data_IF_124053948738
#
_entry.id   IF_124053948738
#
_cell.length_a   1.000
_cell.length_b   1.000
_cell.length_c   1.000
_cell.angle_alpha   90.00
_cell.angle_beta   90.00
_cell.angle_gamma   90.00
#
_symmetry.space_group_name_H-M   'P 1'
#
loop_
_entity.id
_entity.type
_entity.pdbx_description
1 polymer ?
#
# COMPACT_ATOMS: atom_id res chain seq x y z
N UNK A 1 15.57 -14.56 42.13
CA UNK A 1 15.05 -15.51 41.78
C UNK A 1 13.89 -15.03 40.00
N UNK A 2 14.75 -15.91 39.45
CA UNK A 2 14.17 -16.67 38.36
C UNK A 2 12.69 -16.75 38.09
N UNK A 3 12.43 -16.41 36.54
CA UNK A 3 12.71 -17.39 35.27
C UNK A 3 13.08 -16.36 34.73
N UNK A 4 14.25 -16.00 33.37
CA UNK A 4 14.00 -17.34 32.62
C UNK A 4 12.82 -17.22 31.00
N UNK A 5 12.91 -16.35 30.18
CA UNK A 5 12.87 -17.12 29.01
C UNK A 5 13.80 -17.25 28.17
N UNK A 6 14.02 -18.56 27.68
CA UNK A 6 15.53 -18.79 26.99
C UNK A 6 15.29 -18.96 25.97
N UNK A 7 16.25 -18.54 24.84
CA UNK A 7 16.32 -19.72 23.49
C UNK A 7 15.96 -18.73 22.20
N UNK A 8 16.56 -17.56 21.60
CA UNK A 8 17.04 -17.92 20.35
C UNK A 8 18.04 -17.31 19.82
N UNK A 9 19.37 -17.32 20.56
CA UNK A 9 20.22 -17.41 19.90
C UNK A 9 20.60 -18.10 18.59
N UNK A 10 21.28 -17.64 18.07
CA UNK A 10 21.53 -18.33 16.27
C UNK A 10 20.43 -18.24 15.62
N UNK A 11 20.59 -17.31 14.19
CA UNK A 11 21.72 -17.01 13.38
C UNK A 11 22.27 -15.62 13.38
N UNK A 12 23.69 -15.96 13.24
CA UNK A 12 24.79 -15.09 12.42
C UNK A 12 24.15 -15.61 10.75
N UNK A 13 23.57 -14.72 10.27
CA UNK A 13 24.32 -14.53 8.76
C UNK A 13 23.68 -13.71 7.86
N UNK A 14 24.55 -12.73 7.81
CA UNK A 14 23.80 -11.44 6.34
C UNK A 14 22.96 -11.00 7.06
N UNK A 15 22.80 -9.13 6.74
CA UNK A 15 22.98 -8.43 6.52
C UNK A 15 24.02 -7.28 7.08
N UNK A 16 25.00 -7.32 6.42
CA UNK A 16 25.80 -5.76 6.65
C UNK A 16 25.30 -4.88 5.46
N UNK A 17 23.89 -4.42 6.21
CA UNK A 17 23.21 -3.24 5.25
C UNK A 17 23.29 -1.80 5.66
N UNK A 18 23.83 -0.78 5.68
CA UNK A 18 23.32 0.86 6.22
C UNK A 18 21.98 0.79 5.38
N UNK A 19 20.92 0.84 6.41
CA UNK A 19 19.43 1.76 5.45
C UNK A 19 18.61 1.85 7.16
N UNK A 20 18.69 2.78 7.45
CA UNK A 20 18.31 3.10 8.68
C UNK A 20 16.27 2.65 8.64
N UNK A 21 15.54 1.66 9.24
CA UNK A 21 14.95 0.64 9.14
C UNK A 21 13.67 1.80 8.07
N UNK A 22 13.63 1.13 6.84
CA UNK A 22 12.02 1.53 5.99
C UNK A 22 10.91 0.74 6.98
N UNK A 23 10.92 0.56 7.97
CA UNK A 23 9.28 0.56 9.01
C UNK A 23 8.74 1.99 8.69
N UNK A 24 8.98 3.31 7.93
CA UNK A 24 7.91 3.89 7.77
C UNK A 24 7.55 3.94 6.75
N UNK A 25 8.21 3.42 5.47
CA UNK A 25 7.20 3.02 3.97
C UNK A 25 6.30 1.40 4.16
N UNK A 26 6.97 0.45 5.15
CA UNK A 26 5.91 -0.74 5.36
C UNK A 26 4.29 -0.19 5.90
N UNK A 27 4.73 0.88 6.23
CA UNK A 27 3.37 1.42 7.73
C UNK A 27 2.83 1.99 6.59
N UNK A 28 3.77 3.27 5.74
CA UNK A 28 3.08 3.71 4.32
C UNK A 28 1.84 3.06 3.51
N UNK A 29 2.45 1.97 3.04
CA UNK A 29 2.36 1.05 1.92
C UNK A 29 1.00 0.13 2.42
N UNK A 30 0.47 -0.25 3.65
CA UNK A 30 -0.23 -0.78 4.68
C UNK A 30 -1.19 0.26 4.65
N UNK A 31 -1.16 1.46 5.24
CA UNK A 31 -2.22 2.91 5.07
C UNK A 31 -2.85 2.84 4.01
N UNK A 32 -2.02 2.94 3.03
CA UNK A 32 -2.57 3.23 1.41
C UNK A 32 -3.37 1.88 1.07
N UNK A 33 -3.00 0.62 1.26
CA UNK A 33 -3.96 -0.61 0.74
C UNK A 33 -5.37 -0.27 1.60
N UNK A 34 -4.99 -0.04 2.77
CA UNK A 34 -6.38 0.10 3.70
C UNK A 34 -7.51 1.46 3.12
N UNK A 35 -6.75 2.58 2.88
CA UNK A 35 -7.26 3.68 2.48
C UNK A 35 -8.39 3.38 1.06
N UNK A 36 -6.85 2.62 0.29
CA UNK A 36 -7.65 2.58 -1.27
C UNK A 36 -9.00 1.01 -2.08
N UNK A 37 -8.69 0.61 -0.72
CA UNK A 37 -9.76 -0.67 -0.33
C UNK A 37 -10.66 0.02 0.38
N UNK A 38 -11.02 0.95 1.16
CA UNK A 38 -11.72 1.97 1.37
C UNK A 38 -12.89 3.04 0.69
N UNK A 39 -11.78 3.22 -0.22
CA UNK A 39 -12.86 4.50 -1.24
C UNK A 39 -13.60 3.64 -1.86
N UNK A 40 -14.70 5.02 -1.98
CA UNK A 40 -15.79 4.38 -2.80
C UNK A 40 -16.03 5.14 -4.67
N UNK A 41 -15.19 5.58 -4.47
CA UNK A 41 -14.96 6.90 -5.77
C UNK A 41 -13.71 7.56 -5.89
N UNK A 42 -13.52 8.00 -7.45
CA UNK A 42 -11.97 8.34 -7.99
C UNK A 42 -11.63 9.09 -7.27
N UNK A 43 -12.23 10.34 -6.12
CA UNK A 43 -11.59 11.73 -5.59
C UNK A 43 -11.35 10.87 -4.18
N UNK A 44 -11.72 9.96 -3.64
CA UNK A 44 -11.12 9.29 -2.03
C UNK A 44 -9.99 8.51 -2.75
N UNK A 45 -10.35 8.10 -4.36
CA UNK A 45 -8.79 7.16 -4.48
C UNK A 45 -7.48 8.29 -4.76
N UNK A 46 -8.03 9.37 -5.11
CA UNK A 46 -6.79 10.22 -5.74
C UNK A 46 -6.42 10.81 -4.15
N UNK A 47 -6.68 10.73 -3.30
CA UNK A 47 -6.85 11.39 -1.94
C UNK A 47 -5.49 10.33 -1.33
N UNK A 48 -5.82 9.21 -1.50
CA UNK A 48 -5.05 8.28 -1.07
C UNK A 48 -3.56 8.20 -1.50
N UNK A 49 -4.14 8.48 -2.54
CA UNK A 49 -2.56 8.35 -3.72
C UNK A 49 -2.00 10.05 -3.40
N UNK A 50 -2.29 11.15 -3.43
CA UNK A 50 -1.64 12.31 -2.92
C UNK A 50 -0.95 11.68 -1.53
N UNK A 51 -2.00 11.10 -0.22
CA UNK A 51 -1.27 11.14 0.78
C UNK A 51 -0.20 10.51 1.00
N UNK A 52 -0.25 9.21 0.26
CA UNK A 52 1.11 7.87 0.08
C UNK A 52 2.17 8.58 -0.81
N UNK A 53 1.71 9.47 -1.15
CA UNK A 53 2.91 10.60 -2.45
C UNK A 53 3.44 11.14 -1.76
N UNK A 54 2.60 12.14 -0.94
CA UNK A 54 3.49 12.79 0.23
C UNK A 54 4.18 12.13 1.43
N UNK A 55 3.91 10.72 1.63
CA UNK A 55 4.35 10.18 2.67
C UNK A 55 5.61 9.39 2.39
N UNK A 56 5.92 9.18 0.84
CA UNK A 56 6.84 8.23 0.39
C UNK A 56 7.77 9.72 -0.40
N UNK A 57 7.47 10.48 -0.13
CA UNK A 57 8.64 12.32 -0.73
C UNK A 57 9.32 12.40 0.54
N UNK A 58 8.49 12.65 1.46
CA UNK A 58 9.04 12.76 3.09
C UNK A 58 10.54 11.91 3.27
N UNK A 59 9.89 10.48 2.91
CA UNK A 59 10.80 9.43 3.11
C UNK A 59 11.82 8.89 2.22
N UNK A 60 11.68 9.45 1.17
CA UNK A 60 12.85 9.73 0.21
C UNK A 60 14.01 9.95 0.01
N UNK A 61 14.19 11.52 1.06
CA UNK A 61 14.99 12.15 1.52
C UNK A 61 16.07 11.23 2.65
N UNK A 62 15.71 9.81 3.20
CA UNK A 62 16.05 9.07 4.22
C UNK A 62 16.58 8.20 4.15
N UNK A 63 17.21 7.74 2.62
CA UNK A 63 17.73 6.86 2.46
C UNK A 63 17.32 5.86 3.12
N UNK A 64 16.25 5.34 2.85
CA UNK A 64 15.36 4.59 3.58
C UNK A 64 15.55 2.84 2.89
N UNK A 65 16.78 2.05 3.62
CA UNK A 65 16.76 0.90 2.62
C UNK A 65 15.66 -0.37 3.02
N UNK A 66 14.86 -0.70 2.59
CA UNK A 66 13.68 -2.03 3.13
C UNK A 66 14.55 -3.30 3.10
N UNK A 67 14.71 -4.16 4.16
CA UNK A 67 15.28 -5.27 3.99
C UNK A 67 14.40 -5.99 2.93
N UNK A 68 14.97 -7.58 2.57
CA UNK A 68 13.61 -8.49 1.49
C UNK A 68 12.60 -8.80 1.73
N UNK A 69 11.84 -8.49 3.53
CA UNK A 69 11.08 -8.69 3.97
C UNK A 69 10.22 -7.90 4.41
N UNK A 70 10.66 -6.54 4.34
CA UNK A 70 10.05 -5.48 4.34
C UNK A 70 9.93 -5.07 2.69
N UNK A 71 10.38 -5.01 1.49
CA UNK A 71 9.92 -5.04 0.61
C UNK A 71 9.13 -5.86 -0.42
N UNK A 72 9.27 -7.60 0.25
CA UNK A 72 7.65 -8.17 0.16
C UNK A 72 6.93 -8.12 0.73
N UNK A 73 6.50 -6.93 1.81
CA UNK A 73 5.52 -6.36 2.65
C UNK A 73 4.81 -5.10 1.58
N UNK A 74 5.50 -4.34 1.15
CA UNK A 74 5.28 -3.30 0.93
C UNK A 74 4.71 -3.39 -0.46
N UNK A 75 5.47 -4.40 -1.60
CA UNK A 75 5.41 -5.47 -2.75
C UNK A 75 3.85 -5.63 -2.44
N UNK A 76 3.37 -6.61 -1.50
CA UNK A 76 1.93 -7.33 -0.84
C UNK A 76 1.03 -5.98 -1.02
N UNK A 77 1.16 -5.21 0.09
CA UNK A 77 0.59 -3.81 0.00
C UNK A 77 -0.16 -3.10 -1.54
N UNK A 78 0.72 -2.59 -2.03
CA UNK A 78 0.90 -2.16 -3.51
C UNK A 78 -0.07 -2.91 -4.25
N UNK A 79 0.38 -3.81 -4.33
CA UNK A 79 -0.72 -5.25 -5.06
C UNK A 79 -1.54 -5.16 -4.89
N UNK A 80 -2.33 -5.22 -3.55
CA UNK A 80 -3.71 -5.32 -3.44
C UNK A 80 -4.35 -3.85 -3.29
N UNK A 81 -3.49 -2.74 -2.64
CA UNK A 81 -4.39 -1.38 -3.60
C UNK A 81 -4.66 -0.95 -4.68
N UNK A 82 -3.48 -1.58 -5.76
CA UNK A 82 -4.32 -1.47 -7.23
C UNK A 82 -4.64 -2.46 -7.61
N UNK A 83 -4.68 -3.53 -6.95
CA UNK A 83 -6.41 -4.18 -6.70
C UNK A 83 -7.61 -3.89 -6.47
N UNK A 84 -7.45 -3.10 -5.51
CA UNK A 84 -8.73 -2.24 -5.30
C UNK A 84 -9.03 -1.05 -5.80
N UNK A 85 -8.23 -0.59 -6.68
CA UNK A 85 -8.26 0.38 -7.45
C UNK A 85 -8.81 0.47 -8.61
N UNK A 86 -8.11 -0.57 -9.44
CA UNK A 86 -8.70 -1.28 -10.05
C UNK A 86 -10.32 -2.29 -10.45
N UNK A 87 -10.43 -2.45 -9.63
CA UNK A 87 -11.50 -2.92 -8.81
C UNK A 87 -12.30 -1.46 -9.26
N UNK A 88 -12.89 -0.68 -8.52
CA UNK A 88 -13.00 0.94 -8.47
C UNK A 88 -13.35 1.28 -9.31
N UNK A 89 -12.11 1.62 -10.20
CA UNK A 89 -12.33 2.11 -11.60
C UNK A 89 -12.97 1.22 -12.67
N UNK A 90 -12.79 -0.31 -12.53
CA UNK A 90 -13.79 -1.12 -13.12
C UNK A 90 -15.56 -0.67 -12.90
N UNK A 91 -15.66 -0.74 -11.48
CA UNK A 91 -16.74 -0.17 -10.95
C UNK A 91 -17.48 0.70 -11.53
N UNK A 92 -16.86 2.52 -11.09
CA UNK A 92 -17.01 3.89 -12.09
C UNK A 92 -17.40 3.39 -13.51
N UNK A 93 -16.42 2.64 -14.40
CA UNK A 93 -16.57 2.68 -15.75
C UNK A 93 -18.08 1.62 -16.19
N UNK A 94 -18.22 0.77 -15.07
CA UNK A 94 -19.71 0.20 -15.63
C UNK A 94 -21.04 0.96 -14.73
N UNK A 95 -21.17 1.52 -13.80
CA UNK A 95 -22.27 2.46 -13.35
C UNK A 95 -22.41 3.57 -14.64
N UNK A 96 -20.61 4.40 -14.91
CA UNK A 96 -21.43 4.95 -16.48
C UNK A 96 -21.61 4.28 -17.86
N UNK A 97 -21.50 3.32 -17.76
CA UNK A 97 -21.91 2.56 -19.09
C UNK A 97 -22.94 2.60 -19.03
N UNK A 98 -23.82 1.67 -17.68
CA UNK A 98 -25.15 2.09 -17.43
C UNK A 98 -26.21 2.81 -17.43
N UNK A 99 -25.50 4.51 -17.14
CA UNK A 99 -25.75 5.52 -17.21
C UNK A 99 -25.99 5.91 -18.72
N UNK A 100 -24.94 5.67 -19.74
CA UNK A 100 -24.91 6.22 -20.93
C UNK A 100 -25.80 5.14 -21.90
N UNK A 101 -25.96 3.46 -21.35
CA UNK A 101 -27.29 3.07 -22.03
C UNK A 101 -28.55 3.02 -21.45
N UNK A 102 -28.90 3.67 -20.22
CA UNK A 102 -30.02 4.41 -19.88
C UNK A 102 -30.72 4.95 -20.98
N UNK A 103 -29.89 6.27 -21.65
CA UNK A 103 -29.91 7.22 -22.90
C UNK A 103 -30.32 6.83 -23.75
N UNK A 104 -30.55 6.04 -24.18
CA UNK A 104 -31.15 5.66 -25.78
C UNK A 104 -32.68 6.36 -25.78
N UNK A 105 -32.14 7.65 -26.49
CA UNK A 105 -34.00 7.97 -26.87
C UNK A 105 -34.38 7.02 -28.06
N UNK A 106 -35.28 6.10 -27.47
CA UNK A 106 -36.12 5.48 -28.68
C UNK A 106 -36.23 6.35 -29.65
N UNK A 107 -36.80 6.49 -30.89
CA UNK A 107 -37.23 7.02 -32.09
C UNK A 107 -38.11 7.73 -32.27
#
# INVERSE_FOLDING_TARGET
>A
MKRLFIATALVSFFVIACGKDAKPLVDAAEAYEKDTCACKDADCLKKAADTYKAATDKLAGEKLTPSEEQAEKIGAASTKAAECATALTTKMATDAAAAAGAAVPTP
#
